data_IF_350997894907
#
_entry.id   IF_350997894907
#
_cell.length_a   1.000
_cell.length_b   1.000
_cell.length_c   1.000
_cell.angle_alpha   90.00
_cell.angle_beta   90.00
_cell.angle_gamma   90.00
#
_symmetry.space_group_name_H-M   'P 1'
#
loop_
_entity.id
_entity.type
_entity.pdbx_description
1 polymer ?
#
# COMPACT_ATOMS: atom_id res chain seq x y z
N UNK A 1 -0.91 50.42 -29.48
CA UNK A 1 -2.17 50.86 -29.93
C UNK A 1 -2.31 52.38 -29.27
N UNK A 2 -2.57 53.26 -30.39
CA UNK A 2 -3.21 54.65 -30.05
C UNK A 2 -4.50 55.43 -30.42
N UNK A 3 -4.97 55.35 -29.45
CA UNK A 3 -5.80 56.27 -29.67
C UNK A 3 -6.08 57.59 -30.27
N UNK A 4 -6.79 57.85 -31.86
CA UNK A 4 -7.05 59.08 -32.17
C UNK A 4 -8.95 59.30 -31.54
N UNK A 5 -8.67 61.25 -31.66
CA UNK A 5 -9.77 61.30 -31.29
C UNK A 5 -11.40 61.37 -31.87
N UNK A 6 -10.73 60.84 -32.77
CA UNK A 6 -12.23 60.12 -33.81
C UNK A 6 -12.78 58.39 -33.63
N UNK A 7 -12.09 57.85 -32.73
CA UNK A 7 -12.44 56.73 -32.16
C UNK A 7 -13.80 56.30 -31.43
N UNK A 8 -14.44 55.50 -31.85
CA UNK A 8 -16.02 55.25 -30.93
C UNK A 8 -15.52 54.10 -30.52
N UNK A 9 -16.33 54.51 -29.30
CA UNK A 9 -16.43 53.46 -28.19
C UNK A 9 -16.50 51.95 -28.46
N UNK A 10 -17.01 51.73 -29.07
CA UNK A 10 -16.95 50.10 -30.04
C UNK A 10 -15.55 49.81 -30.83
N UNK A 11 -14.73 50.52 -31.62
CA UNK A 11 -13.64 50.92 -31.89
C UNK A 11 -12.65 50.36 -30.81
N UNK A 12 -12.61 51.09 -29.62
CA UNK A 12 -11.97 51.08 -28.04
C UNK A 12 -12.51 49.46 -27.44
N UNK A 13 -13.75 48.78 -27.62
CA UNK A 13 -13.80 47.46 -27.04
C UNK A 13 -13.23 46.41 -28.34
N UNK A 14 -13.14 46.64 -29.88
CA UNK A 14 -12.89 45.98 -30.39
C UNK A 14 -11.35 45.96 -30.35
N UNK A 15 -10.46 46.70 -30.28
CA UNK A 15 -9.31 47.37 -30.22
C UNK A 15 -8.50 46.63 -28.82
N UNK A 16 -9.29 46.80 -27.69
CA UNK A 16 -8.50 46.36 -26.56
C UNK A 16 -9.43 45.28 -25.81
N UNK A 17 -10.41 45.11 -26.11
CA UNK A 17 -10.74 43.26 -25.79
C UNK A 17 -10.62 42.57 -26.78
N UNK A 18 -9.93 42.26 -26.97
CA UNK A 18 -9.39 41.08 -28.17
C UNK A 18 -8.76 39.86 -27.42
N UNK A 19 -8.28 39.69 -25.72
CA UNK A 19 -7.44 39.32 -25.16
C UNK A 19 -7.47 37.66 -25.68
N UNK A 20 -8.54 37.14 -26.39
CA UNK A 20 -8.31 35.73 -26.86
C UNK A 20 -6.98 35.47 -28.24
N UNK A 21 -6.88 36.88 -29.15
CA UNK A 21 -6.18 36.79 -29.83
C UNK A 21 -4.52 37.40 -29.46
N UNK A 22 -4.32 38.14 -28.46
CA UNK A 22 -3.38 38.74 -27.87
C UNK A 22 -2.49 37.34 -27.08
N UNK A 23 -3.34 36.44 -26.07
CA UNK A 23 -2.79 35.26 -25.86
C UNK A 23 -3.07 34.06 -26.47
N UNK A 24 -3.74 33.81 -27.51
CA UNK A 24 -4.09 32.82 -28.17
C UNK A 24 -5.44 31.81 -27.81
N UNK A 25 -6.19 31.38 -29.12
CA UNK A 25 -7.40 30.60 -28.19
C UNK A 25 -7.18 29.52 -28.06
N UNK A 26 -7.51 28.76 -26.99
CA UNK A 26 -7.69 27.88 -26.27
C UNK A 26 -8.03 26.86 -27.11
N UNK A 27 -8.83 26.81 -28.05
CA UNK A 27 -9.08 26.01 -28.86
C UNK A 27 -7.90 25.00 -30.12
N UNK A 28 -6.89 26.10 -30.51
CA UNK A 28 -5.80 25.91 -31.16
C UNK A 28 -4.93 25.14 -30.35
N UNK A 29 -4.71 24.40 -28.99
CA UNK A 29 -4.13 23.99 -28.13
C UNK A 29 -4.31 22.40 -28.33
N UNK A 30 -3.00 21.68 -28.47
CA UNK A 30 -3.15 20.33 -28.61
C UNK A 30 -2.70 19.48 -27.17
N UNK A 31 -2.81 20.15 -25.84
CA UNK A 31 -2.28 19.81 -24.35
C UNK A 31 -4.13 19.11 -24.40
N UNK A 32 -4.05 18.27 -23.32
CA UNK A 32 -5.12 17.35 -22.55
C UNK A 32 -6.32 18.93 -22.00
N UNK A 33 -5.38 19.30 -21.44
CA UNK A 33 -6.21 20.90 -20.87
C UNK A 33 -6.03 21.88 -22.09
N UNK A 34 -7.03 22.39 -22.34
CA UNK A 34 -7.22 23.41 -22.97
C UNK A 34 -8.57 24.29 -22.33
N UNK A 35 -8.83 24.30 -20.92
CA UNK A 35 -9.80 24.98 -20.29
C UNK A 35 -9.09 26.40 -20.32
N UNK A 36 -7.96 26.89 -20.39
CA UNK A 36 -7.44 28.43 -21.05
C UNK A 36 -6.12 28.15 -21.36
N UNK A 37 -5.52 29.19 -22.22
CA UNK A 37 -4.15 28.83 -22.38
C UNK A 37 -2.96 28.74 -20.93
N UNK A 38 -3.23 28.94 -19.54
CA UNK A 38 -2.38 29.36 -18.56
C UNK A 38 -2.57 27.47 -18.25
N UNK A 39 -3.43 27.14 -18.39
CA UNK A 39 -3.42 26.10 -18.02
C UNK A 39 -3.35 24.94 -18.74
N UNK A 40 -3.00 25.07 -20.20
CA UNK A 40 -2.33 24.07 -20.88
C UNK A 40 -0.77 24.35 -20.85
N UNK A 41 0.01 25.29 -20.63
CA UNK A 41 0.77 26.63 -20.31
C UNK A 41 1.53 25.53 -18.79
N UNK A 42 0.50 25.27 -17.75
CA UNK A 42 0.97 25.01 -16.44
C UNK A 42 0.48 23.41 -16.90
N UNK A 43 -0.18 22.74 -17.89
CA UNK A 43 0.15 21.82 -18.20
C UNK A 43 1.60 20.70 -18.74
N UNK A 44 1.81 22.27 -20.30
CA UNK A 44 3.43 21.88 -20.22
C UNK A 44 4.74 21.77 -19.71
N UNK A 45 4.30 22.68 -18.50
CA UNK A 45 5.51 22.94 -17.42
C UNK A 45 5.67 21.42 -16.29
N UNK A 46 4.21 21.71 -15.96
CA UNK A 46 4.09 19.69 -15.46
C UNK A 46 4.83 18.76 -16.21
N UNK A 47 4.20 19.04 -17.45
CA UNK A 47 5.44 17.71 -18.02
C UNK A 47 6.98 18.00 -18.58
N UNK A 48 7.32 18.73 -18.16
CA UNK A 48 8.53 19.18 -18.59
C UNK A 48 9.28 18.05 -17.97
N UNK A 49 9.87 17.32 -18.74
CA UNK A 49 10.69 16.20 -18.52
C UNK A 49 12.19 16.97 -17.76
N UNK A 50 11.72 16.63 -16.08
CA UNK A 50 12.38 17.10 -15.41
C UNK A 50 13.48 15.61 -15.38
N UNK A 51 15.03 15.74 -15.41
CA UNK A 51 16.13 15.04 -15.41
C UNK A 51 16.85 15.36 -14.09
N UNK A 52 17.14 15.13 -13.21
CA UNK A 52 18.24 15.63 -12.12
C UNK A 52 19.25 14.14 -11.65
N UNK A 53 20.42 14.48 -11.99
CA UNK A 53 21.23 13.98 -11.45
C UNK A 53 21.16 14.13 -9.78
N UNK A 54 21.29 13.47 -9.00
CA UNK A 54 22.08 13.70 -7.15
C UNK A 54 23.22 12.52 -7.12
N UNK A 55 24.15 13.40 -6.56
CA UNK A 55 25.38 12.81 -5.83
C UNK A 55 25.56 12.28 -4.18
N UNK A 56 25.68 11.74 -4.15
CA UNK A 56 26.13 11.50 -3.02
C UNK A 56 27.53 10.39 -2.81
N UNK A 57 28.26 10.34 -1.59
CA UNK A 57 29.25 9.19 -1.15
C UNK A 57 28.49 8.68 0.17
N UNK A 58 29.58 7.28 0.13
CA UNK A 58 29.64 6.56 0.87
C UNK A 58 29.06 7.31 2.39
N UNK A 59 29.62 8.53 3.26
CA UNK A 59 29.78 9.43 4.25
C UNK A 59 28.53 9.85 4.30
N UNK A 60 28.04 10.48 3.48
CA UNK A 60 26.92 11.33 3.23
C UNK A 60 25.49 10.20 3.68
N UNK A 61 25.77 8.79 3.68
CA UNK A 61 24.57 8.21 4.33
C UNK A 61 24.47 8.25 5.52
N UNK A 62 23.06 7.69 6.01
CA UNK A 62 22.95 7.45 7.95
C UNK A 62 24.02 6.64 8.64
N UNK A 63 23.83 6.16 9.72
CA UNK A 63 24.75 5.64 10.63
C UNK A 63 25.07 4.58 10.22
N UNK A 64 24.58 4.07 8.78
CA UNK A 64 24.70 2.36 8.47
C UNK A 64 25.21 2.44 6.97
N UNK A 65 25.47 3.88 6.25
CA UNK A 65 25.28 3.95 4.91
C UNK A 65 24.66 3.38 3.75
N UNK A 66 23.36 2.97 4.65
CA UNK A 66 22.83 2.54 3.85
C UNK A 66 21.30 3.17 3.15
N UNK A 67 20.86 4.53 4.24
CA UNK A 67 20.01 5.25 3.70
C UNK A 67 20.29 6.86 3.23
N UNK A 68 20.24 7.36 1.79
CA UNK A 68 20.66 8.57 1.16
C UNK A 68 19.33 9.58 0.72
N UNK A 69 19.55 10.51 1.17
CA UNK A 69 20.60 11.65 2.23
C UNK A 69 20.15 10.85 3.28
N UNK A 70 21.77 10.86 4.43
CA UNK A 70 21.40 10.45 5.42
C UNK A 70 21.36 12.49 6.33
N UNK A 71 20.72 11.51 7.60
CA UNK A 71 20.16 12.98 8.47
C UNK A 71 21.25 14.20 8.68
N UNK A 72 22.69 14.15 8.32
CA UNK A 72 23.03 14.90 8.31
C UNK A 72 22.85 16.21 7.25
N UNK A 73 22.66 15.37 6.40
CA UNK A 73 22.68 16.37 4.66
C UNK A 73 21.59 16.86 4.63
N UNK A 74 20.33 16.69 5.92
CA UNK A 74 18.99 17.60 6.06
C UNK A 74 18.57 17.70 4.68
N UNK A 75 18.49 16.26 3.97
CA UNK A 75 17.21 16.21 2.67
C UNK A 75 18.55 16.88 1.24
N UNK A 76 20.02 17.15 1.51
CA UNK A 76 20.72 17.92 0.26
C UNK A 76 21.20 16.80 0.05
N UNK A 77 22.08 16.82 -1.35
CA UNK A 77 23.09 16.01 -2.32
C UNK A 77 24.40 16.95 -1.74
N UNK A 78 25.16 16.06 -2.39
CA UNK A 78 26.40 17.09 -2.05
C UNK A 78 27.08 18.51 -3.00
N UNK A 79 26.35 18.94 -3.69
CA UNK A 79 25.70 20.04 -4.96
C UNK A 79 24.84 20.66 -3.96
N UNK A 80 24.21 20.45 -2.86
CA UNK A 80 23.31 21.21 -2.19
C UNK A 80 22.11 21.47 -2.76
N UNK A 81 21.81 20.72 -3.51
CA UNK A 81 20.40 20.36 -3.90
C UNK A 81 19.73 19.43 -3.31
N UNK A 82 18.12 20.33 -3.05
CA UNK A 82 17.09 19.49 -2.57
C UNK A 82 16.97 17.83 -3.13
N UNK A 83 16.98 17.04 -2.29
CA UNK A 83 17.20 15.59 -2.95
C UNK A 83 15.58 15.47 -2.92
N UNK A 84 14.84 15.61 -3.98
CA UNK A 84 13.28 15.06 -4.03
C UNK A 84 13.25 14.30 -5.70
N UNK A 85 12.50 12.96 -5.60
CA UNK A 85 12.27 12.16 -7.04
C UNK A 85 10.97 11.62 -7.01
N UNK A 86 10.63 11.90 -8.04
CA UNK A 86 9.00 10.64 -7.84
C UNK A 86 9.36 9.10 -7.99
N UNK A 87 8.63 8.26 -7.04
CA UNK A 87 8.97 7.30 -6.64
C UNK A 87 8.53 6.48 -8.23
N UNK A 88 9.53 5.12 -8.16
CA UNK A 88 9.51 4.61 -9.56
C UNK A 88 10.04 5.31 -10.62
N UNK A 89 10.59 6.38 -10.62
CA UNK A 89 11.16 7.45 -11.85
C UNK A 89 12.49 7.71 -11.24
N UNK A 90 13.69 6.26 -10.73
CA UNK A 90 14.79 6.93 -10.65
C UNK A 90 15.83 5.31 -10.29
N UNK A 91 16.58 6.22 -10.93
CA UNK A 91 17.98 4.85 -11.17
C UNK A 91 18.92 5.20 -10.52
N UNK A 92 19.76 4.02 -9.65
CA UNK A 92 20.40 4.22 -8.29
C UNK A 92 21.52 3.68 -9.01
N UNK A 93 22.79 4.24 -9.10
CA UNK A 93 23.80 3.65 -9.31
C UNK A 93 24.99 3.52 -8.14
N UNK A 94 25.65 2.44 -8.23
CA UNK A 94 27.05 2.52 -7.11
C UNK A 94 28.15 2.33 -7.60
N UNK A 95 29.10 3.39 -7.81
CA UNK A 95 30.26 3.17 -8.52
C UNK A 95 30.28 2.65 -9.55
N UNK A 96 29.07 3.79 -10.50
CA UNK A 96 28.80 3.16 -12.05
C UNK A 96 28.25 2.60 -12.29
N UNK A 97 27.69 1.47 -11.19
CA UNK A 97 26.80 0.21 -11.30
C UNK A 97 25.29 0.50 -10.87
N UNK A 98 24.20 0.22 -12.10
CA UNK A 98 23.44 0.16 -11.92
C UNK A 98 22.49 -0.95 -10.89
N UNK A 99 21.69 -0.21 -10.19
CA UNK A 99 21.34 -1.20 -9.24
C UNK A 99 19.94 -1.48 -9.27
N UNK A 100 19.77 -2.94 -8.89
CA UNK A 100 17.64 -3.29 -9.32
C UNK A 100 17.34 -3.04 -8.07
N UNK A 101 15.85 -2.19 -8.49
CA UNK A 101 14.88 -1.61 -7.45
C UNK A 101 14.56 -2.94 -6.93
N UNK A 102 14.18 -3.02 -5.54
CA UNK A 102 13.38 -3.76 -4.67
C UNK A 102 14.07 -4.69 -4.45
N UNK A 103 15.41 -5.40 -4.90
CA UNK A 103 16.75 -6.42 -4.37
C UNK A 103 17.72 -5.80 -3.70
N UNK A 104 18.22 -4.65 -4.94
CA UNK A 104 19.22 -4.14 -4.35
C UNK A 104 19.78 -2.54 -3.55
N UNK A 105 18.52 -1.53 -3.66
CA UNK A 105 17.82 -0.56 -3.30
C UNK A 105 16.23 -0.17 -2.98
N UNK A 106 16.01 -0.08 -2.42
CA UNK A 106 14.23 0.75 -2.61
C UNK A 106 14.43 2.18 -2.56
N UNK A 107 13.24 2.57 -2.76
CA UNK A 107 13.17 3.88 -3.34
C UNK A 107 11.26 4.67 -3.36
N UNK A 108 11.20 4.46 -2.59
CA UNK A 108 9.15 4.66 -2.17
C UNK A 108 8.48 5.70 -1.63
N UNK A 109 9.75 6.60 -1.49
CA UNK A 109 8.86 7.63 -0.56
C UNK A 109 8.99 9.32 -1.42
N UNK A 110 9.68 9.44 -2.11
CA UNK A 110 10.28 10.06 -2.76
C UNK A 110 11.35 11.38 -2.12
N UNK A 111 11.67 10.98 -1.22
CA UNK A 111 12.68 11.84 -0.66
C UNK A 111 14.07 11.63 -0.05
N UNK A 112 14.42 9.85 0.05
CA UNK A 112 15.08 8.91 0.35
C UNK A 112 15.61 7.74 -0.17
N UNK A 113 16.53 7.34 -0.34
CA UNK A 113 17.08 5.70 -1.03
C UNK A 113 17.80 4.75 -0.24
N UNK A 114 16.99 3.81 -0.04
CA UNK A 114 17.85 2.75 0.93
C UNK A 114 18.48 1.54 0.00
N UNK A 115 20.08 1.30 0.46
CA UNK A 115 20.43 0.58 -0.30
C UNK A 115 19.97 -0.75 0.44
N UNK A 116 20.33 -1.90 0.19
CA UNK A 116 20.60 -3.25 0.59
C UNK A 116 21.76 -3.82 1.42
N UNK A 117 22.97 -3.21 0.91
CA UNK A 117 23.94 -3.13 1.09
C UNK A 117 24.90 -1.76 1.52
N UNK A 118 25.62 -1.60 2.51
CA UNK A 118 26.20 -0.63 2.83
C UNK A 118 26.95 0.04 1.65
N UNK A 119 27.43 0.84 1.74
CA UNK A 119 28.10 1.56 0.99
C UNK A 119 29.48 2.10 2.37
N UNK A 120 30.38 1.71 1.37
CA UNK A 120 31.69 2.59 1.81
C UNK A 120 32.19 3.92 1.80
N UNK A 121 32.64 4.62 2.65
CA UNK A 121 32.83 6.18 2.62
C UNK A 121 33.50 6.68 1.00
N UNK A 122 33.88 5.68 0.53
CA UNK A 122 34.32 6.42 -0.48
C UNK A 122 33.27 5.96 -1.79
N UNK A 123 32.66 5.17 -1.78
CA UNK A 123 31.74 4.67 -3.01
C UNK A 123 30.70 6.23 -3.28
N UNK A 124 30.39 6.31 -4.53
CA UNK A 124 29.45 7.01 -5.00
C UNK A 124 28.22 6.33 -5.24
N UNK A 125 27.29 7.20 -5.00
CA UNK A 125 25.95 6.92 -4.56
C UNK A 125 25.67 8.04 -5.83
N UNK A 126 25.10 7.32 -6.84
CA UNK A 126 24.56 8.86 -7.93
C UNK A 126 22.76 7.68 -8.20
N UNK A 127 21.87 9.02 -7.95
CA UNK A 127 20.68 8.74 -8.25
C UNK A 127 20.11 9.73 -9.39
N UNK A 128 19.94 9.38 -10.44
CA UNK A 128 19.10 9.59 -11.53
C UNK A 128 17.82 9.86 -11.62
N UNK A 129 17.03 11.00 -11.19
CA UNK A 129 15.19 11.42 -10.89
C UNK A 129 15.19 11.63 -11.97
N UNK A 130 14.14 11.17 -12.74
CA UNK A 130 12.96 12.04 -14.58
C UNK A 130 11.78 11.71 -13.69
N UNK A 131 11.21 12.82 -14.55
CA UNK A 131 9.84 12.93 -14.52
C UNK A 131 9.18 12.02 -15.88
N UNK A 132 8.29 11.36 -15.80
CA UNK A 132 8.26 9.96 -17.50
C UNK A 132 7.53 10.67 -18.41
N UNK A 133 8.07 10.35 -19.47
CA UNK A 133 7.14 10.65 -20.46
C UNK A 133 6.17 10.86 -21.07
N UNK A 134 5.22 11.50 -21.76
CA UNK A 134 3.75 11.39 -21.83
C UNK A 134 3.41 10.01 -22.91
N UNK A 135 4.23 9.39 -23.28
CA UNK A 135 4.16 8.03 -24.26
C UNK A 135 3.45 7.54 -23.25
N UNK A 136 2.98 6.60 -23.77
CA UNK A 136 1.73 5.84 -22.73
C UNK A 136 2.59 3.99 -22.68
N UNK A 137 3.77 4.51 -22.67
CA UNK A 137 4.70 3.97 -21.63
C UNK A 137 4.22 3.32 -20.04
N UNK A 138 3.84 2.33 -19.77
CA UNK A 138 3.26 2.37 -18.61
C UNK A 138 4.54 2.85 -17.48
N UNK A 139 4.18 3.84 -16.32
CA UNK A 139 5.19 3.78 -15.02
C UNK A 139 5.18 2.52 -15.19
N UNK A 140 5.76 1.62 -14.80
CA UNK A 140 6.84 0.54 -13.93
C UNK A 140 5.82 0.37 -12.75
N UNK A 141 4.82 0.39 -12.54
CA UNK A 141 3.49 0.30 -11.55
C UNK A 141 3.95 -0.53 -10.77
N UNK A 142 4.97 -0.17 -9.76
CA UNK A 142 5.60 -1.09 -8.79
C UNK A 142 4.09 -0.85 -8.07
N UNK A 143 3.71 -2.69 -7.87
CA UNK A 143 1.57 -3.12 -7.87
C UNK A 143 1.61 -3.23 -6.42
N UNK A 144 0.41 -2.45 -6.62
CA UNK A 144 -0.48 -1.83 -5.30
C UNK A 144 -0.13 -3.04 -4.40
N UNK A 145 0.37 -2.27 -2.51
CA UNK A 145 0.31 -2.81 -1.28
C UNK A 145 -0.63 -4.08 -1.28
N UNK A 146 -0.57 -4.59 -2.23
CA UNK A 146 -0.67 -5.98 -1.44
C UNK A 146 0.17 -7.04 -0.81
N UNK A 147 0.36 -7.96 -0.01
CA UNK A 147 1.68 -8.50 0.26
C UNK A 147 2.03 -9.52 -0.82
N UNK A 148 3.11 -8.71 -1.17
CA UNK A 148 3.70 -9.16 -2.61
C UNK A 148 5.05 -10.38 -2.14
N UNK A 149 4.46 -11.36 -1.97
CA UNK A 149 5.98 -12.34 -1.39
C UNK A 149 6.59 -12.74 -3.00
N UNK A 150 8.03 -12.41 -3.03
CA UNK A 150 8.59 -13.23 -4.18
C UNK A 150 9.04 -14.59 -3.75
N UNK A 151 8.85 -15.23 -2.79
CA UNK A 151 9.23 -16.70 -2.28
C UNK A 151 7.44 -17.65 -1.98
N UNK A 152 7.61 -18.74 -1.79
CA UNK A 152 6.56 -19.84 -1.60
C UNK A 152 5.69 -19.20 0.01
N UNK A 153 6.57 -18.95 0.70
CA UNK A 153 6.15 -19.14 2.15
C UNK A 153 5.58 -16.90 2.60
N UNK A 154 4.44 -16.90 3.69
CA UNK A 154 4.54 -15.70 4.12
C UNK A 154 4.97 -15.91 5.15
N UNK A 155 6.02 -15.56 6.35
CA UNK A 155 6.03 -16.18 7.58
C UNK A 155 6.22 -14.80 8.54
N UNK A 156 5.50 -15.22 9.94
CA UNK A 156 6.48 -13.80 10.76
C UNK A 156 7.08 -14.38 12.18
N UNK A 157 8.37 -13.63 12.31
CA UNK A 157 9.26 -13.76 13.69
C UNK A 157 8.81 -12.67 14.49
N UNK A 158 7.97 -11.71 14.31
CA UNK A 158 7.27 -10.74 15.09
C UNK A 158 6.99 -11.65 16.70
N UNK A 159 7.69 -11.86 18.01
CA UNK A 159 7.15 -12.37 19.00
C UNK A 159 5.75 -11.87 19.40
N UNK A 160 5.14 -10.72 19.15
CA UNK A 160 3.96 -10.65 19.50
C UNK A 160 2.66 -11.35 18.69
N UNK A 161 3.21 -11.74 17.63
CA UNK A 161 2.62 -12.25 16.46
C UNK A 161 1.98 -10.99 15.10
N UNK A 162 0.70 -11.47 14.25
CA UNK A 162 0.02 -10.13 13.41
C UNK A 162 -1.01 -10.01 13.86
N UNK A 163 -1.69 -8.69 13.55
CA UNK A 163 -3.06 -8.36 13.39
C UNK A 163 -3.46 -8.66 11.90
N UNK A 164 -4.25 -8.91 11.58
CA UNK A 164 -5.13 -8.78 9.71
C UNK A 164 -6.19 -7.66 10.56
N UNK A 165 -6.55 -6.94 10.00
CA UNK A 165 -7.74 -5.86 10.33
C UNK A 165 -8.41 -5.07 9.15
N UNK A 166 -9.56 -4.80 9.78
CA UNK A 166 -9.90 -4.07 8.00
C UNK A 166 -11.27 -2.62 8.34
N UNK A 167 -11.09 -1.56 7.91
CA UNK A 167 -11.82 -0.44 8.48
C UNK A 167 -11.98 0.09 9.43
N UNK A 168 -10.97 0.13 10.32
CA UNK A 168 -10.60 1.34 11.44
C UNK A 168 -10.06 2.22 11.08
N UNK A 169 -10.69 3.24 11.99
CA UNK A 169 -9.93 4.80 11.93
C UNK A 169 -8.27 4.06 12.75
N UNK A 170 -7.40 5.54 12.22
CA UNK A 170 -6.02 5.65 12.48
C UNK A 170 -5.85 5.70 14.31
N UNK A 171 -6.51 6.29 14.89
CA UNK A 171 -6.74 6.58 16.09
C UNK A 171 -6.97 4.78 16.88
N UNK A 172 -7.71 4.00 16.24
CA UNK A 172 -8.43 2.80 16.90
C UNK A 172 -7.99 1.70 16.65
N UNK A 173 -6.87 1.63 15.42
CA UNK A 173 -5.91 0.29 14.76
C UNK A 173 -5.48 -0.26 15.99
N UNK A 174 -6.01 -2.01 16.05
CA UNK A 174 -5.01 -2.96 16.89
C UNK A 174 -3.37 -3.12 16.50
N UNK A 175 -2.51 -2.60 17.58
CA UNK A 175 -1.13 -2.87 16.86
C UNK A 175 -0.87 -3.64 17.49
N UNK A 176 -0.93 -4.67 17.83
CA UNK A 176 -0.89 -6.04 18.89
C UNK A 176 -2.04 -7.05 19.15
N UNK A 177 -1.56 -8.18 18.86
CA UNK A 177 -2.69 -9.34 19.21
C UNK A 177 -2.81 -9.51 20.29
N UNK A 178 -4.31 -9.62 20.97
CA UNK A 178 -4.79 -9.87 22.02
C UNK A 178 -4.21 -11.42 22.75
N UNK A 179 -3.31 -12.12 22.27
CA UNK A 179 -3.31 -13.39 22.60
C UNK A 179 -1.61 -13.39 21.87
N UNK A 180 -0.30 -13.58 23.01
CA UNK A 180 0.86 -13.28 22.30
C UNK A 180 1.33 -14.81 20.99
N UNK A 181 1.98 -14.80 20.21
CA UNK A 181 2.11 -15.34 19.17
C UNK A 181 1.01 -16.08 18.48
N UNK A 182 0.01 -15.30 18.47
CA UNK A 182 -1.03 -15.77 17.78
C UNK A 182 -1.20 -15.23 16.07
N UNK A 183 -1.42 -15.54 15.29
CA UNK A 183 -2.28 -14.65 14.31
C UNK A 183 -3.75 -14.36 15.08
N UNK A 184 -3.88 -13.18 14.52
CA UNK A 184 -5.26 -12.15 14.74
C UNK A 184 -6.47 -11.67 13.99
N UNK A 185 -7.64 -12.11 13.74
CA UNK A 185 -8.10 -11.54 12.14
C UNK A 185 -9.54 -10.89 13.83
N UNK A 186 -8.81 -9.41 12.87
CA UNK A 186 -9.97 -8.53 14.01
C UNK A 186 -11.08 -8.09 12.98
N UNK A 187 -12.17 -8.61 13.21
CA UNK A 187 -13.37 -8.33 12.42
C UNK A 187 -14.08 -9.31 11.50
N UNK A 188 -15.02 -9.37 10.92
CA UNK A 188 -15.88 -10.37 10.53
C UNK A 188 -14.71 -11.00 9.26
N UNK A 189 -14.91 -12.46 9.51
CA UNK A 189 -13.90 -13.26 8.65
C UNK A 189 -14.96 -14.36 7.81
N UNK A 190 -15.03 -14.39 6.42
CA UNK A 190 -15.43 -14.61 5.27
C UNK A 190 -14.64 -15.68 4.53
N UNK A 191 -14.86 -17.19 4.76
CA UNK A 191 -14.23 -18.01 4.43
C UNK A 191 -14.85 -18.89 2.93
N UNK A 192 -14.63 -18.72 2.13
CA UNK A 192 -15.09 -18.62 0.65
C UNK A 192 -15.01 -20.30 0.40
N UNK A 193 -14.24 -21.04 1.07
CA UNK A 193 -13.84 -22.61 1.06
C UNK A 193 -13.73 -23.25 2.00
N UNK A 194 -13.17 -24.53 2.11
CA UNK A 194 -13.04 -24.99 3.51
C UNK A 194 -11.94 -24.16 4.67
N UNK A 195 -12.17 -24.51 5.64
CA UNK A 195 -11.48 -24.77 6.89
C UNK A 195 -11.23 -25.50 7.37
N UNK A 196 -9.46 -25.71 6.83
CA UNK A 196 -8.79 -27.27 7.72
C UNK A 196 -7.84 -26.57 8.95
N UNK A 197 -8.22 -27.72 9.68
CA UNK A 197 -7.53 -27.62 11.26
C UNK A 197 -6.79 -28.64 11.03
N UNK A 198 -5.54 -28.34 11.65
CA UNK A 198 -4.00 -29.31 11.36
C UNK A 198 -4.32 -30.74 12.58
N UNK A 199 -4.39 -32.12 12.35
CA UNK A 199 -4.34 -33.08 13.06
C UNK A 199 -5.83 -33.22 13.98
N UNK A 200 -6.01 -33.15 15.36
CA UNK A 200 -6.75 -33.28 16.03
C UNK A 200 -6.82 -31.65 17.12
N UNK A 201 -6.59 -30.68 16.38
CA UNK A 201 -7.09 -29.58 16.72
C UNK A 201 -8.58 -29.46 16.48
N UNK A 202 -8.85 -28.41 17.43
CA UNK A 202 -10.63 -28.10 17.59
C UNK A 202 -10.58 -26.31 16.99
N UNK A 203 -12.18 -26.49 16.60
CA UNK A 203 -12.68 -25.04 16.49
C UNK A 203 -13.18 -24.94 17.97
N UNK A 204 -12.64 -23.66 18.82
CA UNK A 204 -13.20 -23.15 20.30
C UNK A 204 -13.78 -22.39 20.39
N UNK A 205 -15.23 -22.14 20.79
CA UNK A 205 -16.03 -20.81 20.93
C UNK A 205 -16.25 -20.53 22.61
N UNK A 206 -14.85 -19.65 23.17
CA UNK A 206 -15.06 -18.86 23.90
C UNK A 206 -16.25 -18.56 24.47
N UNK A 207 -16.31 -18.19 26.02
CA UNK A 207 -17.30 -17.71 26.64
C UNK A 207 -16.67 -16.06 26.60
N UNK A 208 -17.63 -15.44 27.53
CA UNK A 208 -17.31 -13.96 27.86
C UNK A 208 -16.00 -13.40 27.90
N UNK A 209 -15.32 -13.82 29.10
CA UNK A 209 -13.97 -13.68 29.59
C UNK A 209 -13.44 -14.27 28.57
N UNK A 210 -13.68 -15.24 28.15
CA UNK A 210 -12.32 -16.05 27.40
C UNK A 210 -11.93 -16.98 28.01
N UNK A 211 -12.38 -17.52 29.44
CA UNK A 211 -11.87 -18.20 30.79
C UNK A 211 -12.04 -19.90 30.51
N UNK A 212 -13.39 -20.10 29.92
CA UNK A 212 -13.79 -21.13 29.20
C UNK A 212 -13.95 -21.24 27.81
N UNK A 213 -14.62 -22.81 27.33
CA UNK A 213 -14.60 -23.18 25.51
C UNK A 213 -15.77 -24.06 25.62
N UNK A 214 -16.09 -24.35 25.03
CA UNK A 214 -16.93 -25.12 23.78
C UNK A 214 -16.18 -25.55 22.59
N UNK A 215 -15.79 -26.98 22.43
CA UNK A 215 -15.03 -27.28 20.82
C UNK A 215 -16.05 -28.26 20.47
N UNK A 216 -15.60 -28.06 18.88
CA UNK A 216 -15.83 -29.45 18.05
C UNK A 216 -14.44 -29.61 17.59
N UNK A 217 -14.54 -31.06 17.68
CA UNK A 217 -13.21 -31.87 17.80
C UNK A 217 -13.25 -33.00 16.93
N UNK A 218 -12.45 -33.61 16.64
CA UNK A 218 -12.52 -34.92 15.90
C UNK A 218 -12.27 -36.17 16.63
N UNK A 219 -12.36 -37.56 16.27
CA UNK A 219 -11.90 -38.13 17.81
C UNK A 219 -10.37 -38.39 17.24
N UNK A 220 -9.51 -39.13 17.95
CA UNK A 220 -8.03 -39.45 17.77
C UNK A 220 -8.14 -40.18 16.49
N UNK A 221 -8.75 -40.83 15.91
CA UNK A 221 -8.50 -41.81 14.41
C UNK A 221 -10.33 -41.52 13.66
N UNK A 222 -10.06 -41.55 12.43
CA UNK A 222 -11.57 -41.40 11.91
C UNK A 222 -10.82 -42.67 10.28
N UNK A 223 -11.50 -43.12 10.45
CA UNK A 223 -10.90 -44.54 9.53
C UNK A 223 -12.08 -44.29 8.39
N UNK A 224 -12.56 -43.35 8.40
CA UNK A 224 -13.44 -43.18 6.78
C UNK A 224 -13.62 -41.93 6.65
N UNK A 225 -13.64 -41.03 6.11
CA UNK A 225 -14.37 -39.26 5.78
C UNK A 225 -15.87 -39.48 6.46
N UNK A 226 -15.99 -38.41 6.98
CA UNK A 226 -17.45 -38.15 8.40
C UNK A 226 -17.55 -36.67 7.90
N UNK A 227 -18.91 -36.46 7.57
CA UNK A 227 -19.85 -35.10 7.46
C UNK A 227 -20.91 -35.20 8.26
N UNK A 228 -20.41 -34.17 9.18
CA UNK A 228 -21.56 -33.38 10.01
C UNK A 228 -22.30 -32.98 9.11
N UNK A 229 -23.43 -33.16 8.93
CA UNK A 229 -24.71 -32.20 8.33
C UNK A 229 -25.71 -31.73 9.34
N UNK A 230 -25.86 -30.28 9.20
CA UNK A 230 -27.02 -29.90 10.29
C UNK A 230 -28.29 -29.99 9.53
N UNK A 231 -29.14 -30.29 10.18
CA UNK A 231 -30.39 -30.25 10.05
C UNK A 231 -31.33 -29.57 9.39
N UNK A 232 -32.20 -29.62 8.74
CA UNK A 232 -32.78 -28.62 7.29
C UNK A 232 -33.65 -27.61 7.64
N UNK A 233 -34.38 -27.89 9.07
CA UNK A 233 -35.60 -27.80 10.05
C UNK A 233 -36.57 -28.30 9.60
N UNK A 234 -37.93 -28.74 10.55
CA UNK A 234 -38.51 -28.01 11.19
C UNK A 234 -38.73 -29.01 12.29
N UNK A 235 -38.84 -28.04 13.83
CA UNK A 235 -39.47 -28.59 15.02
C UNK A 235 -38.64 -27.48 15.88
N UNK A 236 -38.00 -26.22 15.78
CA UNK A 236 -37.86 -25.11 16.66
C UNK A 236 -36.39 -25.37 17.48
N UNK A 237 -35.77 -26.31 17.26
CA UNK A 237 -34.25 -26.69 18.21
C UNK A 237 -33.62 -26.83 17.27
N UNK A 238 -32.48 -26.41 16.54
CA UNK A 238 -31.14 -26.81 16.24
C UNK A 238 -30.22 -27.72 16.99
N UNK A 239 -30.58 -28.39 18.13
CA UNK A 239 -29.87 -28.40 19.15
C UNK A 239 -29.62 -27.31 19.83
N UNK A 240 -30.98 -26.61 20.73
CA UNK A 240 -31.20 -25.46 21.77
C UNK A 240 -30.96 -25.88 23.01
N UNK A 241 -29.70 -25.97 23.91
CA UNK A 241 -29.32 -27.11 25.36
C UNK A 241 -30.64 -26.31 26.33
N UNK A 242 -31.68 -27.43 26.41
CA UNK A 242 -32.93 -26.80 27.18
C UNK A 242 -32.62 -27.24 27.99
N UNK A 243 -32.04 -26.91 29.58
CA UNK A 243 -31.14 -27.93 30.28
C UNK A 243 -30.18 -28.87 30.26
N UNK A 244 -29.03 -28.46 30.82
CA UNK A 244 -28.44 -29.82 30.75
C UNK A 244 -29.21 -30.72 31.83
N UNK A 245 -29.57 -31.73 30.99
CA UNK A 245 -29.86 -33.23 32.19
C UNK A 245 -28.09 -33.30 33.08
N UNK A 246 -28.59 -33.66 34.58
CA UNK A 246 -27.80 -34.15 35.44
C UNK A 246 -26.33 -34.33 35.20
N UNK A 247 -26.37 -35.08 34.24
CA UNK A 247 -24.99 -35.24 33.39
C UNK A 247 -24.42 -34.70 32.09
N UNK A 248 -24.33 -33.53 31.84
CA UNK A 248 -23.96 -32.76 31.18
C UNK A 248 -23.85 -32.91 29.53
N UNK A 249 -24.90 -33.71 29.19
CA UNK A 249 -25.20 -34.62 27.64
C UNK A 249 -25.67 -33.88 26.74
N UNK A 250 -25.01 -33.18 25.74
CA UNK A 250 -25.29 -31.93 24.96
C UNK A 250 -25.91 -32.87 23.65
N UNK A 251 -25.72 -33.99 23.43
CA UNK A 251 -26.37 -34.54 22.63
C UNK A 251 -27.48 -35.84 22.97
N UNK A 252 -28.70 -35.62 23.04
CA UNK A 252 -29.77 -37.05 23.60
C UNK A 252 -29.82 -37.47 22.41
N UNK A 253 -29.20 -39.10 22.37
CA UNK A 253 -29.95 -39.87 21.26
C UNK A 253 -31.17 -40.07 22.32
N UNK A 254 -32.20 -39.76 22.10
CA UNK A 254 -33.39 -40.87 22.17
C UNK A 254 -32.89 -42.30 21.90
N UNK A 255 -32.94 -42.21 23.05
CA UNK A 255 -32.61 -43.69 22.93
C UNK A 255 -33.63 -44.82 22.75
N UNK A 256 -32.88 -45.62 21.20
CA UNK A 256 -33.77 -46.73 21.03
C UNK A 256 -32.57 -47.21 20.23
N UNK A 257 -31.97 -48.26 20.51
CA UNK A 257 -30.65 -48.98 19.72
C UNK A 257 -29.51 -48.56 19.84
#
# INVERSE_FOLDING_TARGET
RTVDVGSTFENWRQNYNNLATDVGDPVALTTVDKTSVVNAINYIMDQIFFFQDFDFDGSDGDSSNTVFPGSAMSGLDNAGNTFLYKPQKVLVYKNGLLLRSGTDYTAINGTTITLAASANNADVIRVSSYTGSYTNTPSGAESQFYWQTAGSNVYNNNSAGIVLQTGRAIGSIVTAPTVTDSIQLDGDTYVNADLYLNAQKDLRFRDSDSSHYVAVQAPGTVSTNRTLTLPSAEDGYMIAVAAVGSNGQVLSSDGDG
#
